data_IF_903589723809
#
_entry.id   IF_903589723809
#
_cell.length_a   1.000
_cell.length_b   1.000
_cell.length_c   1.000
_cell.angle_alpha   90.00
_cell.angle_beta   90.00
_cell.angle_gamma   90.00
#
_symmetry.space_group_name_H-M   'P 1'
#
loop_
_entity.id
_entity.type
_entity.pdbx_description
1 polymer ?
#
# COMPACT_ATOMS: atom_id res chain seq x y z
N UNK A 1 17.30 10.30 -5.35
CA UNK A 1 16.45 8.84 -5.26
C UNK A 1 15.44 9.40 -4.72
N UNK A 2 14.60 7.76 -5.15
CA UNK A 2 13.16 8.33 -4.64
C UNK A 2 13.47 7.73 -3.06
N UNK A 3 12.30 8.08 -2.51
CA UNK A 3 12.09 7.64 -0.76
C UNK A 3 10.44 7.72 -0.62
N UNK A 4 10.33 7.13 0.14
CA UNK A 4 8.80 6.98 0.71
C UNK A 4 8.75 7.34 1.80
N UNK A 5 7.33 8.30 1.85
CA UNK A 5 7.06 9.63 2.83
C UNK A 5 5.74 8.48 3.63
N UNK A 6 5.00 8.23 2.99
CA UNK A 6 3.74 7.84 3.66
C UNK A 6 2.81 6.47 2.45
N UNK A 7 2.66 5.12 3.55
CA UNK A 7 1.13 4.90 2.50
C UNK A 7 -0.33 5.01 3.17
N UNK A 8 -0.78 5.18 2.34
CA UNK A 8 -2.29 5.21 2.62
C UNK A 8 -3.50 4.73 2.68
N UNK A 9 -4.26 4.10 2.92
CA UNK A 9 -5.75 3.39 2.86
C UNK A 9 -6.87 3.81 2.99
N UNK A 10 -7.41 3.94 1.98
CA UNK A 10 -8.96 4.46 2.15
C UNK A 10 -9.79 3.25 2.31
N UNK A 11 -10.49 3.39 3.14
CA UNK A 11 -11.99 2.89 2.78
C UNK A 11 -13.13 3.19 2.29
N UNK A 12 -14.42 2.28 1.70
CA UNK A 12 -15.59 2.95 1.32
C UNK A 12 -16.22 4.01 2.27
N UNK A 13 -16.01 3.73 3.40
CA UNK A 13 -17.07 4.56 4.74
C UNK A 13 -16.05 5.84 4.57
N UNK A 14 -14.95 6.60 4.06
CA UNK A 14 -14.04 7.41 4.26
C UNK A 14 -13.56 7.88 5.24
N UNK A 15 -12.67 6.49 5.63
CA UNK A 15 -11.81 6.41 6.95
C UNK A 15 -10.52 5.97 5.86
N UNK A 16 -9.56 6.45 6.55
CA UNK A 16 -8.35 6.68 6.67
C UNK A 16 -7.54 6.06 7.55
N UNK A 17 -6.37 5.59 6.95
CA UNK A 17 -5.04 4.98 7.85
C UNK A 17 -3.95 5.11 7.23
N UNK A 18 -3.00 5.98 7.81
CA UNK A 18 -1.98 6.02 7.36
C UNK A 18 -0.85 5.08 7.98
N UNK A 19 0.13 4.60 7.09
CA UNK A 19 1.62 3.93 7.43
C UNK A 19 2.26 4.98 7.41
N UNK A 20 3.21 5.54 8.23
CA UNK A 20 4.31 6.89 7.74
C UNK A 20 5.79 6.19 7.79
N UNK A 21 6.69 6.20 7.48
CA UNK A 21 7.99 5.75 7.01
C UNK A 21 8.42 7.01 7.33
N UNK A 22 10.19 6.65 7.81
CA UNK A 22 11.17 8.11 8.18
C UNK A 22 12.40 7.67 6.74
N UNK A 23 12.16 8.60 5.62
CA UNK A 23 12.83 8.93 4.65
C UNK A 23 14.50 8.88 5.41
N UNK A 24 14.90 8.82 4.51
CA UNK A 24 16.49 8.37 4.55
C UNK A 24 16.96 7.37 6.09
N UNK A 25 16.12 6.49 6.52
CA UNK A 25 16.61 6.00 7.69
C UNK A 25 15.69 4.63 7.34
N UNK A 26 16.30 3.29 8.06
CA UNK A 26 16.02 2.11 7.91
C UNK A 26 14.50 1.82 8.99
N UNK A 27 13.60 1.73 8.25
CA UNK A 27 12.22 1.45 8.62
C UNK A 27 11.85 0.11 9.00
N UNK A 28 12.11 -0.42 10.03
CA UNK A 28 11.65 -2.07 10.54
C UNK A 28 10.06 -2.01 10.81
N UNK A 29 9.01 -2.88 9.76
CA UNK A 29 8.15 -2.96 9.96
C UNK A 29 7.68 -4.75 10.69
N UNK A 30 7.35 -4.54 12.20
CA UNK A 30 7.25 -5.92 12.64
C UNK A 30 5.33 -6.07 12.96
N UNK A 31 5.41 -7.37 13.54
CA UNK A 31 4.32 -7.79 13.86
C UNK A 31 4.34 -9.51 13.83
N UNK A 32 3.08 -10.07 14.48
CA UNK A 32 3.12 -11.62 13.96
C UNK A 32 2.50 -11.95 12.94
N UNK A 33 3.05 -13.97 12.29
CA UNK A 33 2.82 -13.87 11.00
C UNK A 33 1.26 -13.54 10.61
N UNK A 34 0.89 -13.60 9.31
CA UNK A 34 -0.34 -13.09 8.15
C UNK A 34 -0.70 -11.87 8.86
N UNK A 35 -0.23 -11.23 9.77
CA UNK A 35 -0.99 -9.60 10.45
C UNK A 35 -0.38 -8.74 9.13
N UNK A 36 -0.34 -9.34 8.00
CA UNK A 36 -0.04 -7.90 6.77
C UNK A 36 1.01 -7.53 6.60
N UNK A 37 1.89 -7.83 7.11
CA UNK A 37 3.20 -7.20 6.68
C UNK A 37 3.48 -7.92 5.27
N UNK A 38 3.47 -8.43 4.86
CA UNK A 38 3.39 -9.02 2.92
C UNK A 38 2.90 -8.40 2.38
N UNK A 39 1.54 -7.87 2.89
CA UNK A 39 0.75 -7.19 1.97
C UNK A 39 1.09 -5.53 1.75
N UNK A 40 2.06 -4.85 3.13
CA UNK A 40 2.29 -3.65 2.93
C UNK A 40 3.30 -3.80 1.38
N UNK A 41 4.42 -4.66 1.46
CA UNK A 41 4.79 -4.70 -0.02
C UNK A 41 4.34 -5.22 -1.20
N UNK A 42 3.40 -6.08 -1.29
CA UNK A 42 2.57 -6.07 -2.47
C UNK A 42 1.75 -5.21 -2.85
N UNK A 43 1.17 -3.92 -1.95
CA UNK A 43 0.84 -2.84 -2.08
C UNK A 43 1.81 -1.94 -2.62
N UNK A 44 2.74 -1.61 -2.11
CA UNK A 44 4.02 -0.60 -2.96
C UNK A 44 3.90 -1.25 -4.19
N UNK A 45 4.45 -2.37 -4.46
CA UNK A 45 4.55 -2.83 -5.37
C UNK A 45 3.14 -2.12 -6.69
N UNK A 46 2.31 -2.55 -6.33
CA UNK A 46 1.21 -2.46 -7.15
C UNK A 46 1.11 -0.90 -7.11
N UNK A 47 1.35 0.07 -6.01
CA UNK A 47 1.40 1.51 -6.59
C UNK A 47 2.56 1.96 -7.40
N UNK A 48 3.73 0.99 -7.67
CA UNK A 48 4.77 1.33 -8.07
C UNK A 48 4.33 0.53 -9.64
N UNK A 49 3.60 0.20 -10.36
CA UNK A 49 2.98 -0.49 -11.48
C UNK A 49 3.29 -1.38 -11.81
N UNK A 50 3.14 -2.47 -10.30
CA UNK A 50 2.70 -3.83 -10.81
C UNK A 50 1.19 -4.09 -11.18
N UNK A 51 0.61 -5.29 -11.35
CA UNK A 51 -0.58 -5.36 -11.82
C UNK A 51 -1.68 -5.53 -10.49
N UNK A 52 -1.54 -5.93 -9.71
CA UNK A 52 -2.22 -6.58 -8.13
C UNK A 52 -1.47 -6.13 -7.51
N UNK A 53 -2.12 -6.19 -5.85
CA UNK A 53 -1.16 -5.71 -4.97
C UNK A 53 -0.87 -7.06 -3.81
N UNK A 54 -1.50 -8.15 -4.70
CA UNK A 54 -1.06 -9.58 -3.45
C UNK A 54 -1.38 -9.54 -2.48
N UNK A 55 -2.77 -8.78 -2.07
CA UNK A 55 -3.03 -8.93 -0.41
C UNK A 55 -3.61 -10.07 -0.36
N UNK A 56 -3.41 -10.69 1.02
CA UNK A 56 -4.36 -11.91 1.13
C UNK A 56 -5.85 -11.77 1.28
N UNK A 57 -7.04 -12.82 1.22
CA UNK A 57 -7.87 -12.50 1.84
C UNK A 57 -8.59 -11.88 3.42
N UNK A 58 -8.86 -11.09 3.10
CA UNK A 58 -8.76 -10.55 4.46
C UNK A 58 -9.12 -9.19 5.15
N UNK A 59 -9.07 -8.46 6.29
CA UNK A 59 -9.61 -7.17 6.55
C UNK A 59 -9.30 -6.29 5.49
N UNK A 60 -7.65 -6.19 5.22
CA UNK A 60 -7.53 -5.40 4.23
C UNK A 60 -7.84 -5.42 2.42
N UNK A 61 -8.32 -6.56 1.95
CA UNK A 61 -8.84 -6.56 0.75
C UNK A 61 -10.37 -6.44 0.74
N UNK A 62 -10.90 -6.69 2.06
CA UNK A 62 -12.86 -6.57 2.02
C UNK A 62 -12.76 -4.80 2.42
N UNK A 63 -11.98 -4.22 2.65
CA UNK A 63 -12.59 -3.31 3.47
C UNK A 63 -11.75 -1.57 2.75
N UNK A 64 -10.58 -1.84 1.99
CA UNK A 64 -9.65 -1.05 1.48
C UNK A 64 -10.45 -0.25 -0.14
N UNK A 65 -10.99 0.57 -0.13
CA UNK A 65 -11.75 1.17 -2.19
C UNK A 65 -10.57 1.49 -2.64
N UNK A 66 -9.33 2.37 -1.58
CA UNK A 66 -8.19 2.93 -2.69
C UNK A 66 -7.11 2.86 -1.55
N UNK A 67 -5.63 2.47 -2.49
CA UNK A 67 -4.55 2.84 -2.00
C UNK A 67 -3.60 3.76 -2.63
N UNK A 68 -3.17 4.07 -1.18
CA UNK A 68 -2.11 5.31 -1.97
C UNK A 68 -0.76 5.29 -1.78
N UNK A 69 0.32 6.40 -2.31
CA UNK A 69 1.69 6.58 -2.09
C UNK A 69 1.81 7.60 -2.00
N UNK A 70 2.44 8.08 -0.91
CA UNK A 70 3.08 9.50 -0.75
C UNK A 70 4.65 9.17 -0.66
N UNK A 71 4.85 10.23 -1.57
CA UNK A 71 6.65 10.07 -1.81
C UNK A 71 7.54 10.97 -2.56
N UNK A 72 8.65 11.02 -2.36
CA UNK A 72 9.67 11.83 -2.52
C UNK A 72 10.94 12.01 -3.84
N UNK A 73 11.08 12.63 -4.77
CA UNK A 73 12.62 12.46 -5.46
C UNK A 73 13.39 13.67 -5.05
N UNK A 74 14.58 13.86 -4.64
CA UNK A 74 14.97 15.21 -4.31
C UNK A 74 14.30 15.98 -3.16
N UNK A 75 13.97 17.40 -3.62
CA UNK A 75 12.45 18.40 -3.12
C UNK A 75 11.14 18.23 -3.77
N UNK A 76 10.83 17.17 -4.90
CA UNK A 76 9.86 17.40 -5.42
C UNK A 76 9.32 15.75 -5.03
N UNK A 77 7.82 16.29 -4.33
CA UNK A 77 7.04 15.49 -3.82
C UNK A 77 6.09 14.67 -5.03
N UNK A 78 5.03 13.77 -4.72
CA UNK A 78 4.37 13.57 -5.39
C UNK A 78 3.42 12.28 -5.13
N UNK A 79 2.26 11.83 -5.20
CA UNK A 79 1.53 11.04 -4.48
C UNK A 79 0.60 9.92 -5.84
N UNK A 80 0.57 9.20 -5.42
CA UNK A 80 -0.01 7.79 -6.50
C UNK A 80 -1.25 7.20 -5.79
N UNK A 81 -2.08 7.32 -6.62
CA UNK A 81 -3.45 6.76 -6.10
C UNK A 81 -3.93 5.63 -6.47
N UNK A 82 -4.46 4.14 -6.56
CA UNK A 82 -4.83 2.91 -7.18
C UNK A 82 -5.81 2.82 -6.89
N UNK A 83 -7.17 2.52 -7.47
CA UNK A 83 -8.79 1.86 -6.54
C UNK A 83 -7.75 0.42 -6.73
N UNK A 84 -8.66 -0.04 -4.87
CA UNK A 84 -8.43 -1.98 -4.86
C UNK A 84 -9.13 -2.16 -6.23
N UNK A 85 -8.15 -3.63 -6.77
CA UNK A 85 -8.93 -4.27 -7.87
C UNK A 85 -10.50 -5.05 -7.15
N UNK A 86 -11.43 -5.14 -8.70
CA UNK A 86 -12.79 -5.51 -8.05
C UNK A 86 -12.52 -6.96 -7.54
N UNK A 87 -13.17 -7.40 -6.54
CA UNK A 87 -13.39 -9.05 -5.62
C UNK A 87 -13.70 -9.79 -6.67
N UNK A 88 -12.79 -10.71 -7.02
CA UNK A 88 -13.27 -12.11 -7.48
C UNK A 88 -12.26 -12.11 -9.02
N UNK A 89 -10.97 -10.88 -9.26
CA UNK A 89 -10.05 -11.57 -10.20
C UNK A 89 -9.04 -11.77 -9.10
N UNK A 90 -9.08 -13.27 -9.15
CA UNK A 90 -8.32 -14.08 -8.47
C UNK A 90 -7.11 -13.96 -9.98
N UNK A 91 -5.85 -13.62 -9.61
CA UNK A 91 -5.28 -13.82 -11.25
C UNK A 91 -4.61 -15.09 -10.84
N UNK A 92 -5.10 -15.99 -10.93
CA UNK A 92 -4.71 -17.56 -10.98
C UNK A 92 -3.04 -17.66 -11.82
N UNK A 93 -2.29 -17.96 -11.26
CA UNK A 93 -0.82 -18.35 -11.40
C UNK A 93 -0.94 -19.88 -12.34
#
# INVERSE_FOLDING_TARGET
>A
MMQLDALVLYNGNGDIRQIRFRPGRLNIITGESGTGKTSIIGILRFLLGGDSPHVPLGPIQKTVAWYGLLAHVGGAQFFVGRPAPAHGVTTSQ
#
